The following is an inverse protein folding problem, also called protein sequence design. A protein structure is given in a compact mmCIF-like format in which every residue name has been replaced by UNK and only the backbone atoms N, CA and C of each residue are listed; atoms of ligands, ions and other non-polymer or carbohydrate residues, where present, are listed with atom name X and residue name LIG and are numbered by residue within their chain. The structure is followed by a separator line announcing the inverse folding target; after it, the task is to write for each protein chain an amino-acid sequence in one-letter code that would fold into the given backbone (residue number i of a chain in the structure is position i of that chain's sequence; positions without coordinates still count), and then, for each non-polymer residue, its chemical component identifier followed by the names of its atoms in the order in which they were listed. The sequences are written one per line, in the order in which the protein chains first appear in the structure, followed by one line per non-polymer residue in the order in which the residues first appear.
data_IF_975714844714
#
_entry.id   IF_975714844714
#
_cell.length_a   1.000
_cell.length_b   1.000
_cell.length_c   1.000
_cell.angle_alpha   90.00
_cell.angle_beta   90.00
_cell.angle_gamma   90.00
#
_symmetry.space_group_name_H-M   'P 1'
#
loop_
_entity.id
_entity.type
_entity.pdbx_description
1 polymer ?
#
# COMPACT_ATOMS: atom_id res chain seq x y z
N UNK A 1 3.45 -13.01 11.53
CA UNK A 1 2.78 -11.77 11.31
C UNK A 1 2.16 -10.91 12.44
N UNK A 2 2.64 -10.83 13.29
CA UNK A 2 1.28 -9.54 14.23
C UNK A 2 0.75 -8.13 14.26
N UNK A 3 -0.24 -7.54 13.54
CA UNK A 3 -0.09 -6.60 13.21
C UNK A 3 -0.83 -5.68 14.48
N UNK A 4 -0.66 -4.54 14.55
CA UNK A 4 -1.08 -3.66 15.79
C UNK A 4 -2.44 -3.17 15.36
N UNK A 5 -3.76 -3.62 16.13
CA UNK A 5 -4.81 -3.60 15.66
C UNK A 5 -5.13 -1.92 16.00
N UNK A 6 -4.43 -0.82 16.23
CA UNK A 6 -4.68 0.61 16.69
C UNK A 6 -3.77 1.72 15.35
N UNK A 7 -3.43 0.42 14.61
CA UNK A 7 -2.98 1.34 12.76
C UNK A 7 -4.25 0.77 12.26
N UNK A 8 -4.94 0.16 12.27
CA UNK A 8 -5.54 -0.14 11.12
C UNK A 8 -6.77 0.95 10.39
N UNK A 9 -7.00 1.86 11.10
CA UNK A 9 -8.09 3.04 11.01
C UNK A 9 -7.83 3.45 9.96
N UNK A 10 -6.47 4.03 9.52
CA UNK A 10 -5.96 4.96 8.08
C UNK A 10 -6.39 4.50 6.97
N UNK A 11 -7.48 4.03 6.56
CA UNK A 11 -7.92 3.15 5.57
C UNK A 11 -7.44 3.96 4.43
N UNK A 12 -7.33 5.51 3.99
CA UNK A 12 -7.62 6.24 3.30
C UNK A 12 -6.24 6.66 2.40
N UNK A 13 -5.00 6.62 3.61
CA UNK A 13 -3.52 7.21 3.19
C UNK A 13 -2.87 6.17 3.23
N UNK A 14 -1.92 5.88 2.37
CA UNK A 14 -0.53 5.00 2.73
C UNK A 14 0.21 4.52 3.80
N UNK A 15 -0.37 4.08 4.43
CA UNK A 15 0.83 3.52 6.04
C UNK A 15 1.58 2.03 6.38
N UNK A 16 2.45 3.29 6.65
CA UNK A 16 2.90 1.80 7.35
C UNK A 16 2.65 1.07 8.88
N UNK A 17 2.28 -0.20 8.84
CA UNK A 17 2.28 -0.92 9.83
C UNK A 17 3.57 -1.57 10.50
N UNK A 18 3.39 -1.75 11.62
CA UNK A 18 4.83 -2.06 12.61
C UNK A 18 4.02 -3.51 12.69
N UNK A 19 5.03 -5.00 12.72
CA UNK A 19 4.83 -5.92 13.41
C UNK A 19 5.48 -5.73 14.88
N UNK A 20 4.73 -6.57 15.46
CA UNK A 20 5.09 -6.68 17.34
C UNK A 20 6.41 -7.43 17.48
N UNK A 21 6.57 -8.38 16.27
CA UNK A 21 7.97 -9.27 16.13
C UNK A 21 8.80 -7.99 15.43
N UNK A 22 8.77 -6.87 15.04
CA UNK A 22 9.59 -6.00 14.70
C UNK A 22 10.45 -6.23 13.44
N UNK A 23 10.93 -7.89 13.11
CA UNK A 23 11.27 -7.75 11.52
C UNK A 23 10.71 -7.63 10.63
N UNK A 24 9.32 -7.86 10.33
CA UNK A 24 8.73 -7.09 9.11
C UNK A 24 8.09 -6.03 9.23
N UNK A 25 8.36 -5.16 7.67
CA UNK A 25 7.69 -3.65 7.97
C UNK A 25 6.64 -4.10 6.99
N UNK A 26 5.41 -3.53 6.87
CA UNK A 26 4.12 -4.42 6.26
C UNK A 26 3.82 -2.54 5.88
N UNK A 27 3.29 -2.44 4.71
CA UNK A 27 2.87 -1.46 3.70
C UNK A 27 1.58 -1.49 3.48
N UNK A 28 0.67 -0.27 3.52
CA UNK A 28 -0.87 -0.46 3.12
C UNK A 28 -0.70 0.66 2.35
N UNK A 29 -0.58 0.17 0.79
CA UNK A 29 -1.03 1.20 0.05
C UNK A 29 -2.82 1.22 -0.56
N UNK A 30 -3.01 2.64 -0.83
CA UNK A 30 -4.32 2.45 -1.56
C UNK A 30 -3.88 1.72 -3.28
N UNK A 31 -4.95 0.78 -3.81
CA UNK A 31 -4.61 0.74 -4.96
C UNK A 31 -5.54 1.56 -6.03
N UNK A 32 -4.69 1.77 -7.14
CA UNK A 32 -5.62 2.96 -8.26
C UNK A 32 -4.72 2.22 -9.27
N UNK A 33 -5.83 1.24 -9.52
CA UNK A 33 -6.03 0.61 -11.04
C UNK A 33 -5.73 1.40 -12.16
N UNK A 34 -7.00 1.96 -12.34
CA UNK A 34 -6.84 2.93 -13.29
C UNK A 34 -5.35 3.75 -13.99
N UNK A 35 -5.12 4.21 -12.89
CA UNK A 35 -3.80 5.07 -13.24
C UNK A 35 -2.87 4.12 -13.25
N UNK A 36 -2.69 2.98 -12.71
CA UNK A 36 -1.60 1.91 -13.59
C UNK A 36 -2.16 1.30 -14.94
N UNK A 37 -3.12 1.68 -15.11
CA UNK A 37 -3.59 1.10 -16.77
C UNK A 37 -3.01 2.53 -17.84
N UNK A 38 -3.68 3.64 -17.47
CA UNK A 38 -2.89 4.73 -17.97
C UNK A 38 -1.46 5.01 -17.94
N UNK A 39 -0.76 4.41 -17.02
CA UNK A 39 0.54 4.53 -17.41
C UNK A 39 1.10 3.58 -18.19
N UNK A 40 0.46 2.49 -17.91
CA UNK A 40 1.13 1.17 -18.89
C UNK A 40 0.65 1.61 -20.83
N UNK A 41 -0.60 2.19 -20.76
CA UNK A 41 -0.87 2.37 -22.06
C UNK A 41 0.07 3.56 -23.00
N UNK A 42 0.19 4.49 -21.60
CA UNK A 42 1.17 5.52 -22.15
C UNK A 42 2.81 4.87 -22.75
N UNK A 43 3.15 4.27 -21.96
CA UNK A 43 4.44 3.43 -22.24
C UNK A 43 4.08 2.95 -23.42
N UNK A 44 3.00 2.31 -24.14
CA UNK A 44 3.00 1.14 -25.65
C UNK A 44 2.54 2.45 -26.51
N UNK A 45 3.18 3.70 -26.43
CA UNK A 45 2.67 5.12 -27.31
C UNK A 45 4.06 5.74 -27.56
N UNK A 46 4.74 5.28 -27.03
CA UNK A 46 6.29 5.65 -27.45
C UNK A 46 7.16 5.08 -28.24
#
# INVERSE_FOLDING_TARGET
IQLDPDMNDHAEAPCAIHSKDSQTKILVLPSNEEWEMASQAAELIL
#
